data_IF_522420712418
#
_entry.id   IF_522420712418
#
_cell.length_a   1.000
_cell.length_b   1.000
_cell.length_c   1.000
_cell.angle_alpha   90.00
_cell.angle_beta   90.00
_cell.angle_gamma   90.00
#
_symmetry.space_group_name_H-M   'P 1'
#
loop_
_entity.id
_entity.type
_entity.pdbx_description
1 polymer ?
#
# COMPACT_ATOMS: atom_id res chain seq x y z
N UNK A 1 11.68 -20.16 29.10
CA UNK A 1 11.53 -18.77 27.99
C UNK A 1 10.30 -18.13 28.12
N UNK A 2 10.72 -17.05 28.72
CA UNK A 2 9.60 -15.94 28.51
C UNK A 2 9.56 -15.72 27.17
N UNK A 3 8.99 -15.54 25.94
CA UNK A 3 8.56 -14.94 24.69
C UNK A 3 8.30 -13.52 24.47
N UNK A 4 9.24 -12.78 24.08
CA UNK A 4 8.60 -11.20 23.89
C UNK A 4 7.83 -11.59 22.51
N UNK A 5 6.58 -10.75 22.67
CA UNK A 5 5.82 -10.77 21.47
C UNK A 5 5.09 -9.89 20.86
N UNK A 6 4.51 -9.31 19.91
CA UNK A 6 3.65 -8.40 19.18
C UNK A 6 2.57 -8.40 19.80
N UNK A 7 1.91 -7.02 20.62
CA UNK A 7 0.91 -6.81 20.59
C UNK A 7 0.12 -5.42 20.29
N UNK A 8 -0.93 -5.58 19.78
CA UNK A 8 -1.08 -4.16 18.65
C UNK A 8 -1.97 -3.11 20.09
N UNK A 9 -1.38 -1.58 19.13
CA UNK A 9 -1.57 -0.93 20.58
C UNK A 9 -2.55 0.16 19.98
N UNK A 10 -2.77 0.75 18.74
CA UNK A 10 -3.59 1.37 18.12
C UNK A 10 -3.64 1.09 16.68
N UNK A 11 -4.59 1.44 15.79
CA UNK A 11 -4.63 1.09 14.38
C UNK A 11 -3.01 1.48 13.48
N UNK A 12 -2.45 0.03 12.77
CA UNK A 12 -1.67 -0.05 12.40
C UNK A 12 -0.06 0.57 13.36
N UNK A 13 -0.43 0.24 14.31
CA UNK A 13 0.77 0.25 15.40
C UNK A 13 0.90 -0.86 16.13
N UNK A 14 1.99 -1.53 16.43
CA UNK A 14 2.06 -2.49 17.21
C UNK A 14 3.29 -2.34 18.37
N UNK A 15 3.60 -2.62 19.35
CA UNK A 15 4.53 -2.62 20.57
C UNK A 15 5.21 -4.01 20.67
N UNK A 16 6.10 -3.72 21.43
CA UNK A 16 7.05 -5.13 21.95
C UNK A 16 6.29 -5.55 23.10
N UNK A 17 5.32 -6.37 23.51
CA UNK A 17 5.18 -6.95 24.52
C UNK A 17 6.15 -7.95 25.44
N UNK A 18 6.79 -7.53 26.44
CA UNK A 18 8.23 -8.25 26.83
C UNK A 18 7.58 -8.38 28.97
N UNK A 19 7.72 -9.73 28.86
CA UNK A 19 7.44 -9.92 30.24
C UNK A 19 8.55 -9.18 31.17
N UNK A 20 9.80 -9.07 31.10
CA UNK A 20 10.54 -8.62 32.03
C UNK A 20 11.13 -7.03 30.95
N UNK A 21 11.85 -6.33 32.10
CA UNK A 21 12.14 -4.91 31.81
C UNK A 21 13.21 -4.53 31.13
N UNK A 22 12.97 -3.96 30.02
CA UNK A 22 14.50 -3.48 28.95
C UNK A 22 14.16 -2.39 29.41
N UNK A 23 15.47 -1.78 28.68
CA UNK A 23 16.05 -0.24 28.68
C UNK A 23 15.83 0.26 27.18
N UNK A 24 15.83 1.60 27.20
CA UNK A 24 16.12 2.16 25.73
C UNK A 24 17.21 1.94 24.92
N UNK A 25 17.60 1.33 23.74
CA UNK A 25 18.54 1.20 22.71
C UNK A 25 18.90 -0.65 22.91
N UNK A 26 17.79 -1.31 24.05
CA UNK A 26 17.99 -2.88 23.60
C UNK A 26 17.76 -3.56 22.69
N UNK A 27 18.25 -4.54 22.59
CA UNK A 27 18.09 -5.03 20.99
C UNK A 27 17.61 -6.52 21.75
N UNK A 28 15.88 -6.54 21.33
CA UNK A 28 15.56 -7.83 21.73
C UNK A 28 14.62 -8.44 20.37
N UNK A 29 14.49 -9.75 20.77
CA UNK A 29 13.82 -10.74 19.70
C UNK A 29 12.87 -10.97 19.69
N UNK A 30 11.88 -10.29 18.78
CA UNK A 30 10.30 -10.69 18.87
C UNK A 30 9.47 -11.87 18.18
N UNK A 31 9.21 -12.28 18.50
CA UNK A 31 8.10 -13.65 17.93
C UNK A 31 6.73 -13.53 17.50
N UNK A 32 6.42 -13.32 16.18
CA UNK A 32 4.90 -13.09 15.44
C UNK A 32 4.10 -14.53 15.68
N UNK A 33 2.79 -14.06 16.09
CA UNK A 33 2.36 -15.66 15.60
C UNK A 33 2.63 -16.52 15.22
N UNK A 34 3.34 -16.06 13.96
CA UNK A 34 3.25 -17.50 12.96
C UNK A 34 4.85 -17.57 13.58
N UNK A 35 5.39 -17.51 14.25
CA UNK A 35 6.75 -18.14 14.58
C UNK A 35 7.83 -17.60 14.04
N UNK A 36 7.45 -16.60 13.22
CA UNK A 36 8.46 -15.54 12.54
C UNK A 36 9.04 -14.35 13.44
N UNK A 37 10.37 -14.30 13.38
CA UNK A 37 11.15 -13.94 14.83
C UNK A 37 11.99 -12.89 14.07
N UNK A 38 12.00 -11.44 14.61
CA UNK A 38 12.68 -10.15 14.22
C UNK A 38 13.17 -9.59 15.38
N UNK A 39 14.72 -9.39 15.39
CA UNK A 39 15.27 -8.28 16.47
C UNK A 39 14.66 -6.39 15.86
N UNK A 40 14.39 -6.44 17.32
CA UNK A 40 13.46 -4.96 17.54
C UNK A 40 14.58 -4.01 18.45
N UNK A 41 14.90 -3.09 18.14
CA UNK A 41 15.25 -1.96 18.82
C UNK A 41 14.09 -1.63 19.94
N UNK A 42 14.46 -1.27 20.95
CA UNK A 42 13.48 -0.73 21.93
C UNK A 42 13.86 0.70 21.98
N UNK A 43 12.72 1.30 22.61
CA UNK A 43 12.35 2.63 22.38
C UNK A 43 12.07 2.83 24.01
N UNK A 44 10.61 3.38 23.96
CA UNK A 44 10.31 4.57 25.15
C UNK A 44 9.26 2.93 25.66
N UNK A 45 9.08 2.97 26.86
CA UNK A 45 7.96 2.39 28.18
C UNK A 45 6.30 3.34 27.55
N UNK A 46 5.47 2.42 27.16
CA UNK A 46 4.27 3.24 26.27
C UNK A 46 3.37 2.11 27.36
N UNK A 47 2.73 1.33 28.06
CA UNK A 47 2.34 0.99 28.87
C UNK A 47 2.68 -0.10 29.83
N UNK A 48 2.33 -0.24 31.32
CA UNK A 48 2.84 -1.16 32.07
C UNK A 48 1.59 -2.05 32.65
N UNK A 49 1.73 -3.36 32.92
CA UNK A 49 0.56 -3.83 33.39
C UNK A 49 1.66 -4.93 34.46
N UNK A 50 0.33 -5.89 35.66
CA UNK A 50 1.22 -6.74 36.19
C UNK A 50 2.04 -7.72 35.48
N UNK A 51 1.73 -7.83 34.35
CA UNK A 51 2.34 -9.86 33.63
C UNK A 51 3.58 -8.99 33.00
N UNK A 52 3.53 -7.65 32.40
CA UNK A 52 4.10 -7.19 30.93
C UNK A 52 4.00 -5.66 30.67
N UNK A 53 5.11 -5.63 30.27
CA UNK A 53 5.57 -4.10 29.99
C UNK A 53 5.74 -4.14 28.38
N UNK A 54 5.22 -2.83 27.66
CA UNK A 54 5.45 -2.23 26.59
C UNK A 54 5.90 -0.98 26.11
N UNK A 55 6.38 -1.83 24.85
CA UNK A 55 7.47 -0.98 24.17
C UNK A 55 6.95 -0.59 22.93
N UNK A 56 7.49 0.64 22.56
CA UNK A 56 7.57 0.78 21.27
C UNK A 56 9.09 0.41 20.65
N UNK A 57 9.24 0.43 19.41
CA UNK A 57 9.89 -0.53 18.88
C UNK A 57 10.54 -0.07 17.37
N UNK A 58 11.61 -0.44 16.70
CA UNK A 58 11.94 0.47 15.35
C UNK A 58 12.69 -1.59 14.89
N UNK A 59 12.57 -2.29 13.56
CA UNK A 59 13.53 -2.94 13.33
C UNK A 59 14.17 -2.67 12.77
N UNK A 60 15.68 -4.26 13.71
CA UNK A 60 16.64 -3.60 12.80
C UNK A 60 17.41 -4.31 12.04
N UNK A 61 16.32 -4.70 11.10
CA UNK A 61 16.08 -5.27 9.64
C UNK A 61 15.54 -3.69 8.66
N UNK A 62 15.40 -2.73 9.11
CA UNK A 62 15.22 -1.90 8.57
C UNK A 62 13.10 -1.82 7.58
N UNK A 63 12.90 -2.83 8.36
CA UNK A 63 11.16 -3.46 7.83
C UNK A 63 10.51 -2.52 8.00
N UNK A 64 9.55 -1.32 7.69
CA UNK A 64 8.83 -0.96 8.16
C UNK A 64 7.38 -0.60 7.39
N UNK A 65 6.43 0.26 7.46
CA UNK A 65 5.15 0.19 6.59
C UNK A 65 5.48 0.65 5.51
N UNK A 66 6.85 1.24 5.02
CA UNK A 66 6.77 1.88 3.70
C UNK A 66 7.61 0.79 2.74
N UNK A 67 8.78 0.48 3.31
CA UNK A 67 9.37 -0.69 2.62
C UNK A 67 8.63 -2.17 2.39
N UNK A 68 7.71 -1.95 3.46
CA UNK A 68 6.57 -2.91 3.32
C UNK A 68 5.50 -2.54 1.89
N UNK A 69 5.12 -1.44 1.74
CA UNK A 69 4.27 -0.78 0.87
C UNK A 69 5.34 -0.98 -0.70
N UNK A 70 6.12 -0.64 -0.56
CA UNK A 70 7.21 -0.17 -2.03
C UNK A 70 7.40 -2.52 -2.29
N UNK A 71 7.87 -3.12 -1.28
CA UNK A 71 7.73 -4.35 -1.82
C UNK A 71 6.47 -5.35 -2.35
N UNK A 72 5.31 -4.31 -2.14
CA UNK A 72 3.89 -4.67 -2.14
C UNK A 72 3.69 -4.31 -4.14
N UNK A 73 3.89 -2.69 -4.48
CA UNK A 73 4.24 -2.35 -5.58
C UNK A 73 4.72 -2.80 -6.44
N UNK A 74 6.29 -3.32 -6.44
CA UNK A 74 7.15 -4.26 -6.93
C UNK A 74 6.90 -5.71 -7.31
N UNK A 75 6.24 -6.02 -6.59
CA UNK A 75 5.02 -7.34 -6.87
C UNK A 75 4.15 -7.74 -7.89
N UNK A 76 3.54 -6.26 -7.50
CA UNK A 76 2.16 -5.91 -8.44
C UNK A 76 2.56 -5.73 -9.61
N UNK A 77 3.90 -4.83 -9.71
CA UNK A 77 5.06 -4.53 -11.22
C UNK A 77 4.77 -5.78 -11.92
N UNK A 78 6.15 -6.82 -11.52
CA UNK A 78 5.84 -8.02 -11.82
C UNK A 78 4.41 -8.78 -12.25
N UNK A 79 3.64 -9.03 -11.42
CA UNK A 79 2.33 -9.06 -12.30
C UNK A 79 1.80 -8.67 -13.22
N UNK A 80 1.96 -7.07 -13.39
CA UNK A 80 1.35 -6.49 -14.38
C UNK A 80 2.51 -6.67 -15.54
N UNK A 81 3.56 -6.57 -15.75
CA UNK A 81 4.43 -6.99 -16.68
C UNK A 81 4.53 -8.58 -17.07
N UNK A 82 3.97 -9.16 -16.23
CA UNK A 82 3.80 -10.72 -16.78
C UNK A 82 2.19 -11.09 -17.15
N UNK A 83 1.48 -9.91 -16.99
CA UNK A 83 0.10 -9.51 -17.49
C UNK A 83 0.05 -9.15 -19.19
N UNK A 84 1.08 -8.09 -19.27
CA UNK A 84 1.73 -7.81 -20.47
C UNK A 84 1.93 -8.19 -21.89
N UNK A 85 3.03 -9.41 -21.05
CA UNK A 85 3.44 -10.26 -21.86
C UNK A 85 2.83 -11.21 -22.01
N UNK A 86 1.96 -11.73 -21.47
CA UNK A 86 0.75 -12.81 -22.13
C UNK A 86 0.11 -11.97 -23.01
N UNK A 87 -0.32 -10.89 -22.61
CA UNK A 87 -1.68 -10.24 -23.70
C UNK A 87 -0.70 -9.65 -25.07
N UNK A 88 0.88 -9.49 -25.47
CA UNK A 88 1.39 -9.30 -26.01
C UNK A 88 1.68 -11.05 -27.05
N UNK A 89 2.07 -11.69 -26.26
CA UNK A 89 1.68 -13.03 -26.96
C UNK A 89 0.90 -13.19 -27.39
N UNK A 90 -0.51 -13.32 -27.03
CA UNK A 90 -1.96 -13.64 -27.57
C UNK A 90 -2.16 -12.90 -28.79
N UNK A 91 -1.76 -11.50 -28.61
CA UNK A 91 -1.58 -10.70 -29.99
C UNK A 91 -0.90 -11.05 -30.84
N UNK A 92 0.38 -11.15 -30.78
CA UNK A 92 1.19 -12.07 -31.58
C UNK A 92 0.42 -13.45 -32.67
N UNK A 93 -0.16 -14.22 -31.38
CA UNK A 93 -0.82 -15.37 -31.77
C UNK A 93 -1.53 -15.66 -32.78
N UNK A 94 -2.49 -13.86 -32.80
CA UNK A 94 -4.02 -13.91 -33.17
C UNK A 94 -3.67 -13.29 -34.77
N UNK A 95 -2.47 -12.70 -34.71
CA UNK A 95 -1.78 -12.90 -36.16
C UNK A 95 -1.71 -13.92 -37.19
N UNK A 96 -1.77 -15.38 -36.80
CA UNK A 96 -2.25 -16.14 -37.93
C UNK A 96 -3.00 -15.96 -38.96
N UNK A 97 -2.08 -16.37 -40.16
CA UNK A 97 -2.64 -16.12 -41.51
C UNK A 97 -3.10 -14.83 -41.66
N UNK A 98 -2.47 -13.73 -41.03
CA UNK A 98 -2.49 -12.32 -41.33
C UNK A 98 -2.27 -11.92 -43.10
N UNK A 99 -1.62 -12.63 -43.77
CA UNK A 99 -1.05 -12.62 -44.86
C UNK A 99 -2.41 -12.83 -45.71
N UNK A 100 -2.79 -13.88 -45.74
CA UNK A 100 -4.57 -14.42 -46.14
C UNK A 100 -5.48 -13.60 -46.22
N UNK A 101 -5.52 -13.15 -44.67
CA UNK A 101 -7.06 -12.68 -44.58
C UNK A 101 -6.60 -10.85 -44.50
N UNK A 102 -5.66 -10.48 -45.14
CA UNK A 102 -5.39 -9.04 -45.68
C UNK A 102 -5.26 -9.13 -47.04
N UNK A 103 -5.95 -9.93 -47.95
CA UNK A 103 -6.35 -9.42 -49.11
C UNK A 103 -7.96 -9.81 -49.19
N UNK A 104 -8.90 -10.02 -47.75
CA UNK A 104 -9.96 -9.56 -47.54
C UNK A 104 -10.90 -10.61 -48.57
N UNK A 105 -10.40 -11.39 -48.84
CA UNK A 105 -11.61 -12.97 -49.60
C UNK A 105 -12.35 -12.61 -48.52
N UNK A 106 -14.06 -12.85 -49.18
CA UNK A 106 -14.84 -13.08 -48.52
C UNK A 106 -15.20 -14.86 -48.20
N UNK A 107 -15.95 -15.44 -47.28
CA UNK A 107 -16.04 -16.12 -46.77
C UNK A 107 -16.94 -16.83 -48.06
N UNK A 108 -16.77 -17.87 -48.92
CA UNK A 108 -17.19 -18.29 -49.67
C UNK A 108 -18.05 -19.55 -49.52
N UNK A 109 -19.14 -19.07 -49.24
CA UNK A 109 -20.54 -20.68 -48.46
C UNK A 109 -20.31 -21.47 -49.51
N UNK A 110 -20.49 -22.73 -49.04
CA UNK A 110 -20.39 -23.88 -49.36
C UNK A 110 -19.52 -24.85 -49.57
N UNK A 111 -18.25 -23.89 -50.10
CA UNK A 111 -16.90 -24.38 -50.42
C UNK A 111 -15.97 -24.78 -49.62
N UNK A 112 -15.47 -26.00 -50.24
CA UNK A 112 -14.57 -26.47 -48.66
C UNK A 112 -13.55 -25.97 -48.14
N UNK A 113 -13.10 -24.80 -48.50
CA UNK A 113 -12.26 -23.99 -47.80
C UNK A 113 -12.89 -23.14 -46.68
N UNK A 114 -14.40 -23.59 -46.46
CA UNK A 114 -15.58 -22.05 -45.76
C UNK A 114 -14.95 -22.68 -44.29
N UNK A 115 -15.03 -23.82 -43.81
CA UNK A 115 -14.92 -24.41 -42.82
C UNK A 115 -13.35 -23.39 -42.47
N UNK A 116 -12.32 -24.02 -42.61
CA UNK A 116 -11.16 -23.60 -42.83
C UNK A 116 -10.71 -21.89 -42.70
N UNK A 117 -11.89 -21.38 -43.32
CA UNK A 117 -11.65 -19.90 -43.29
C UNK A 117 -12.66 -19.28 -41.73
N UNK A 118 -13.76 -20.14 -41.50
CA UNK A 118 -14.56 -19.49 -40.31
C UNK A 118 -13.44 -19.73 -38.94
N UNK A 119 -13.06 -21.26 -39.02
CA UNK A 119 -11.96 -21.59 -37.84
C UNK A 119 -10.98 -20.71 -37.41
N UNK A 120 -10.35 -20.50 -39.06
CA UNK A 120 -9.02 -19.18 -38.61
C UNK A 120 -9.56 -17.91 -37.63
N UNK A 121 -10.85 -17.21 -38.40
CA UNK A 121 -11.25 -16.06 -38.20
C UNK A 121 -11.68 -16.42 -36.25
N UNK A 122 -12.28 -17.49 -36.19
CA UNK A 122 -12.88 -17.66 -34.94
C UNK A 122 -11.61 -17.47 -33.72
N UNK A 123 -10.85 -18.20 -34.01
CA UNK A 123 -9.59 -18.77 -33.44
C UNK A 123 -8.55 -17.56 -32.87
N UNK A 124 -8.44 -16.44 -34.13
CA UNK A 124 -8.00 -15.20 -33.72
C UNK A 124 -8.53 -14.62 -33.05
N UNK A 125 -10.25 -14.23 -33.30
CA UNK A 125 -11.14 -13.62 -32.36
C UNK A 125 -10.97 -14.11 -30.59
N UNK A 126 -10.80 -15.28 -30.45
CA UNK A 126 -10.66 -15.46 -29.36
C UNK A 126 -9.08 -15.18 -28.45
N UNK A 127 -8.41 -15.40 -29.54
CA UNK A 127 -6.80 -14.72 -28.92
C UNK A 127 -6.79 -13.22 -28.33
N UNK A 128 -7.36 -12.64 -29.18
CA UNK A 128 -7.96 -11.00 -28.93
C UNK A 128 -8.64 -11.03 -28.10
N UNK A 129 -9.41 -11.90 -27.38
CA UNK A 129 -10.64 -11.92 -26.57
C UNK A 129 -9.71 -12.03 -25.22
N UNK A 130 -8.66 -12.69 -25.11
CA UNK A 130 -7.72 -12.92 -24.14
C UNK A 130 -6.73 -11.94 -24.30
N UNK A 131 -6.08 -11.35 -24.96
CA UNK A 131 -5.36 -9.84 -24.84
C UNK A 131 -6.29 -9.17 -24.41
N UNK A 132 -7.32 -8.94 -24.63
CA UNK A 132 -8.29 -7.44 -24.02
C UNK A 132 -8.13 -8.12 -22.38
N UNK A 133 -8.80 -9.20 -22.04
CA UNK A 133 -8.46 -9.72 -20.63
C UNK A 133 -7.61 -9.67 -20.16
N UNK A 134 -6.14 -10.02 -20.11
CA UNK A 134 -5.23 -9.92 -19.97
C UNK A 134 -4.44 -8.18 -19.76
N UNK A 135 -4.71 -6.94 -20.86
CA UNK A 135 -4.73 -5.88 -20.87
C UNK A 135 -5.27 -5.23 -19.75
N UNK A 136 -6.51 -5.65 -19.46
CA UNK A 136 -7.64 -4.92 -17.97
C UNK A 136 -7.04 -5.51 -16.86
N UNK A 137 -6.09 -6.76 -16.89
CA UNK A 137 -5.95 -7.60 -15.95
C UNK A 137 -4.18 -6.37 -15.54
N UNK A 138 -3.93 -6.04 -16.10
CA UNK A 138 -2.52 -5.25 -15.94
C UNK A 138 -2.84 -4.11 -15.66
N UNK A 139 -3.85 -2.99 -16.17
CA UNK A 139 -4.79 -2.08 -16.00
C UNK A 139 -5.26 -1.85 -14.54
N UNK A 140 -5.66 -3.00 -13.70
CA UNK A 140 -6.10 -3.13 -12.44
C UNK A 140 -4.82 -3.16 -11.65
N UNK A 141 -4.10 -4.12 -11.90
CA UNK A 141 -2.55 -3.96 -11.03
C UNK A 141 -1.47 -2.36 -11.13
N UNK A 142 -2.24 -1.92 -12.22
CA UNK A 142 -1.37 -0.45 -11.89
C UNK A 142 -1.92 0.44 -11.21
N UNK A 143 -3.28 0.58 -10.94
CA UNK A 143 -4.14 0.73 -10.20
C UNK A 143 -3.72 0.62 -8.45
N UNK A 144 -3.37 -0.45 -8.61
CA UNK A 144 -3.15 -1.27 -7.16
C UNK A 144 -1.20 -1.02 -6.90
N UNK A 145 -0.77 -0.66 -7.57
CA UNK A 145 1.02 0.12 -7.55
C UNK A 145 0.72 1.49 -7.57
N UNK A 146 0.33 2.41 -8.04
CA UNK A 146 -0.17 3.53 -7.66
C UNK A 146 -0.76 3.76 -6.26
N UNK A 147 -1.41 2.74 -5.96
CA UNK A 147 -1.94 3.21 -4.17
C UNK A 147 -0.77 2.41 -3.40
N UNK A 148 -0.11 1.38 -4.07
CA UNK A 148 0.89 1.31 -3.12
C UNK A 148 2.21 1.78 -3.26
N UNK A 149 2.33 2.93 -4.25
CA UNK A 149 3.80 3.79 -4.28
C UNK A 149 3.44 4.92 -3.09
N UNK A 150 2.50 5.09 -3.20
CA UNK A 150 1.66 6.55 -2.19
C UNK A 150 1.30 5.79 -0.78
N UNK A 151 1.81 4.42 -0.92
CA UNK A 151 1.45 4.45 0.53
C UNK A 151 2.87 4.07 1.33
N UNK A 152 3.79 3.54 0.06
CA UNK A 152 5.24 4.05 0.55
C UNK A 152 5.87 5.58 0.88
N UNK A 153 5.58 6.62 0.66
CA UNK A 153 5.64 8.11 0.88
C UNK A 153 4.95 8.53 2.29
N UNK A 154 4.08 7.30 2.68
CA UNK A 154 3.18 8.10 3.88
C UNK A 154 3.98 7.72 5.01
N UNK A 155 4.62 9.01 5.69
CA UNK A 155 4.80 8.85 7.43
C UNK A 155 3.22 8.54 8.25
N UNK A 156 3.75 7.45 9.15
CA UNK A 156 2.53 7.05 9.78
C UNK A 156 3.24 6.67 11.53
N UNK A 157 2.28 6.67 12.38
CA UNK A 157 2.40 6.81 13.71
C UNK A 157 3.49 5.69 14.02
N UNK A 158 3.84 4.38 13.45
CA UNK A 158 4.76 3.30 13.86
C UNK A 158 5.76 3.71 13.39
N UNK A 159 6.79 4.93 13.20
CA UNK A 159 7.86 5.27 12.55
C UNK A 159 8.08 6.64 13.72
N UNK A 160 9.57 6.25 13.85
CA UNK A 160 9.87 7.73 15.05
C UNK A 160 9.91 8.94 14.28
N UNK A 161 10.18 9.12 12.92
CA UNK A 161 9.87 10.03 12.30
C UNK A 161 8.62 11.13 12.60
N UNK A 162 7.51 9.86 12.89
CA UNK A 162 6.06 10.63 12.92
C UNK A 162 6.25 11.74 13.94
N UNK A 163 6.80 11.22 15.04
CA UNK A 163 6.86 12.78 15.93
C UNK A 163 6.81 13.98 15.85
N UNK A 164 8.46 14.49 14.45
CA UNK A 164 8.28 15.40 14.05
C UNK A 164 7.17 16.27 13.03
N UNK A 165 6.77 15.13 12.30
CA UNK A 165 6.07 14.77 11.05
C UNK A 165 4.88 15.62 11.54
N UNK A 166 4.43 15.22 12.60
CA UNK A 166 3.45 15.56 12.97
C UNK A 166 2.97 16.53 13.57
N UNK A 167 3.82 17.17 14.24
CA UNK A 167 4.18 17.80 15.19
C UNK A 167 3.94 19.68 13.98
N UNK A 168 5.33 19.30 12.87
CA UNK A 168 4.92 20.06 11.80
C UNK A 168 3.29 20.19 11.43
N UNK A 169 2.77 19.02 10.95
CA UNK A 169 1.65 19.06 10.57
C UNK A 169 0.89 19.62 11.54
N UNK A 170 0.69 19.79 12.86
CA UNK A 170 0.05 20.56 13.80
C UNK A 170 -0.40 22.23 13.83
N UNK A 171 1.12 22.44 13.39
CA UNK A 171 1.92 24.32 13.59
C UNK A 171 0.57 24.44 12.48
N UNK A 172 1.15 23.82 10.52
CA UNK A 172 0.25 24.30 10.00
C UNK A 172 -0.87 24.76 10.05
N UNK A 173 -1.81 23.53 11.00
CA UNK A 173 -3.16 22.86 10.61
C UNK A 173 -3.81 24.37 11.42
N UNK A 174 -2.96 24.30 12.97
CA UNK A 174 -3.17 25.86 13.77
C UNK A 174 -3.14 27.06 13.04
N UNK A 175 -2.07 27.52 12.39
CA UNK A 175 -2.20 28.53 11.33
C UNK A 175 -3.32 28.55 10.32
N UNK A 176 -3.44 27.66 9.73
CA UNK A 176 -4.68 27.54 8.92
C UNK A 176 -6.02 27.43 9.60
N UNK A 177 -6.21 27.07 10.48
CA UNK A 177 -7.57 27.52 11.67
C UNK A 177 -7.18 28.91 12.04
N UNK A 178 -6.52 29.56 12.40
CA UNK A 178 -6.27 30.64 13.14
C UNK A 178 -6.60 31.68 12.07
N UNK A 179 -5.96 31.55 10.48
CA UNK A 179 -6.55 32.49 9.49
C UNK A 179 -7.72 32.41 8.92
N UNK A 180 -8.30 31.14 8.73
CA UNK A 180 -10.02 30.77 8.28
C UNK A 180 -10.71 31.82 9.44
N UNK A 181 -10.37 32.11 10.69
CA UNK A 181 -10.91 32.74 12.19
C UNK A 181 -10.80 33.79 11.96
N UNK A 182 -9.54 34.37 11.63
CA UNK A 182 -9.49 35.89 11.62
C UNK A 182 -10.00 36.17 10.13
N UNK A 183 -10.18 35.52 9.00
CA UNK A 183 -10.51 36.16 7.57
C UNK A 183 -11.56 35.49 7.63
N UNK A 184 -12.57 35.42 7.36
CA UNK A 184 -14.33 34.29 7.12
C UNK A 184 -14.67 34.56 5.34
N UNK A 185 -13.49 35.19 4.79
CA UNK A 185 -14.08 35.68 3.84
C UNK A 185 -13.27 34.64 2.70
N UNK A 186 -12.03 34.36 3.56
CA UNK A 186 -11.40 33.27 2.71
C UNK A 186 -11.99 31.65 3.18
N UNK A 187 -12.84 31.45 3.66
CA UNK A 187 -13.87 30.20 3.88
C UNK A 187 -14.54 29.95 3.13
N UNK A 188 -14.27 28.92 2.04
CA UNK A 188 -14.92 28.36 0.74
C UNK A 188 -16.22 28.18 1.02
N UNK A 189 -16.64 27.74 2.06
CA UNK A 189 -18.40 27.09 2.47
C UNK A 189 -18.44 27.36 4.35
N UNK A 190 -19.30 27.46 4.60
CA UNK A 190 -19.68 27.54 6.22
C UNK A 190 -19.22 26.42 6.86
N UNK A 191 -18.83 24.94 6.66
CA UNK A 191 -18.50 23.47 7.16
C UNK A 191 -16.16 24.37 7.38
N UNK A 192 -15.84 25.47 6.31
CA UNK A 192 -14.17 25.40 6.35
C UNK A 192 -13.65 25.52 7.41
N UNK A 193 -14.25 26.23 9.20
CA UNK A 193 -13.80 26.62 10.25
C UNK A 193 -13.77 25.15 11.00
N UNK A 194 -15.04 24.63 10.78
CA UNK A 194 -15.63 23.22 11.50
C UNK A 194 -14.21 21.96 11.46
N UNK A 195 -13.99 22.08 9.47
CA UNK A 195 -13.02 20.86 9.24
C UNK A 195 -11.74 21.29 9.57
N UNK A 196 -11.01 22.67 10.07
CA UNK A 196 -9.84 23.33 10.03
C UNK A 196 -10.07 22.50 11.68
N UNK A 197 -10.83 23.10 12.01
CA UNK A 197 -10.91 22.79 14.14
C UNK A 197 -10.39 21.43 13.90
N UNK A 198 -11.34 20.21 13.07
CA UNK A 198 -11.44 18.84 13.51
C UNK A 198 -10.26 18.27 13.02
N UNK A 199 -8.93 19.06 11.99
CA UNK A 199 -7.77 18.41 11.18
C UNK A 199 -6.55 18.97 12.74
N UNK A 200 -7.16 19.99 13.00
CA UNK A 200 -6.16 20.33 14.77
C UNK A 200 -6.16 19.24 15.69
N UNK A 201 -7.80 19.17 16.20
CA UNK A 201 -7.60 18.06 17.04
C UNK A 201 -7.72 16.74 16.98
N UNK A 202 -7.22 15.89 15.37
CA UNK A 202 -6.76 15.09 14.93
C UNK A 202 -5.80 14.70 15.06
N UNK A 203 -4.74 16.20 14.65
CA UNK A 203 -3.44 16.13 14.62
C UNK A 203 -2.74 15.95 16.23
N UNK A 204 -3.37 16.99 17.07
CA UNK A 204 -2.88 16.84 18.57
C UNK A 204 -3.26 15.58 19.07
N UNK A 205 -4.46 14.34 18.82
CA UNK A 205 -4.37 13.26 19.16
C UNK A 205 -2.84 12.56 18.41
N UNK A 206 -2.69 12.87 17.27
CA UNK A 206 -1.55 12.31 16.54
C UNK A 206 -0.19 12.59 17.50
N UNK A 207 0.08 13.72 17.87
CA UNK A 207 1.27 14.00 18.58
C UNK A 207 1.27 13.37 19.78
N UNK A 208 -0.12 13.44 20.27
CA UNK A 208 0.10 12.79 21.96
C UNK A 208 0.69 11.31 22.09
N UNK A 209 0.01 10.66 20.65
CA UNK A 209 0.31 9.21 20.56
C UNK A 209 2.10 9.01 20.45
N UNK A 210 2.52 10.20 19.02
CA UNK A 210 3.77 10.05 18.50
C UNK A 210 4.79 10.24 19.63
N UNK A 211 4.67 11.49 20.47
CA UNK A 211 5.24 11.65 22.07
C UNK A 211 5.45 10.75 23.20
N UNK A 212 4.02 9.68 23.15
CA UNK A 212 4.28 8.40 24.03
C UNK A 212 4.95 6.96 23.43
N UNK A 213 5.14 7.39 22.27
CA UNK A 213 5.91 6.18 21.57
C UNK A 213 7.36 6.52 21.25
N UNK A 214 7.48 8.05 21.20
CA UNK A 214 8.87 8.17 20.23
C UNK A 214 10.00 9.32 21.03
N UNK A 215 9.10 10.32 22.22
CA UNK A 215 9.71 10.89 22.78
C UNK A 215 10.55 10.25 24.39
#
# INVERSE_FOLDING_TARGET
MTINTYAKFCPNVFVAKCPEAHAKGDIVTLTSKYGKEAEVEIHNLVKQTEDAYFYSFTRCDGENAQTRAEKRAERYQGYADNAQKRSEQYWEASQEGRDFLSLAEPIKVGHHSEKRHRALIERNARRMDKVVAEMKKAESYQDRIAYWEKMADKIDLSMPESLEYFQFELEKAREKHQDLKEHPEKRSHAYSLTYAKKAVNELEKKVKLATLLWA
#
